data_IF_337207168545
#
_entry.id   IF_337207168545
#
_cell.length_a   1.000
_cell.length_b   1.000
_cell.length_c   1.000
_cell.angle_alpha   90.00
_cell.angle_beta   90.00
_cell.angle_gamma   90.00
#
_symmetry.space_group_name_H-M   'P 1'
#
loop_
_entity.id
_entity.type
_entity.pdbx_description
1 polymer ?
#
# COMPACT_ATOMS: atom_id res chain seq x y z
N UNK A 1 -0.43 16.67 5.86
CA UNK A 1 0.21 17.20 6.72
C UNK A 1 1.37 17.69 6.52
N UNK A 2 2.04 18.58 5.81
CA UNK A 2 2.91 19.67 5.29
C UNK A 2 4.64 19.13 5.31
N UNK A 3 4.72 18.76 6.89
CA UNK A 3 6.29 17.97 6.43
C UNK A 3 6.10 16.75 5.96
N UNK A 4 5.24 15.94 5.33
CA UNK A 4 4.70 14.47 4.80
C UNK A 4 5.11 15.02 3.36
N UNK A 5 4.44 16.28 2.63
CA UNK A 5 4.47 16.69 1.54
C UNK A 5 6.24 17.23 1.17
N UNK A 6 6.61 17.83 2.17
CA UNK A 6 8.39 18.23 2.25
C UNK A 6 9.08 16.96 2.15
N UNK A 7 8.74 15.91 2.55
CA UNK A 7 9.66 14.99 2.73
C UNK A 7 9.70 13.90 1.03
N UNK A 8 8.69 14.25 0.23
CA UNK A 8 8.46 13.94 -1.29
C UNK A 8 9.11 15.08 -2.22
N UNK A 9 10.34 15.89 -1.64
CA UNK A 9 10.59 16.98 -2.23
C UNK A 9 11.83 16.66 -3.05
N UNK A 10 12.61 16.37 -3.90
CA UNK A 10 13.79 15.62 -4.47
C UNK A 10 14.90 16.70 -3.86
N UNK A 11 14.71 17.78 -3.84
CA UNK A 11 15.65 18.79 -3.45
C UNK A 11 16.27 18.99 -1.85
N UNK A 12 15.48 18.09 -1.06
CA UNK A 12 15.46 18.19 0.40
C UNK A 12 15.95 16.86 1.10
N UNK A 13 17.16 15.78 0.23
CA UNK A 13 17.34 14.88 0.31
C UNK A 13 18.05 14.81 2.01
N UNK A 14 18.28 16.03 2.68
CA UNK A 14 19.01 15.79 3.90
C UNK A 14 18.20 16.15 4.83
N UNK A 15 17.01 16.80 4.27
CA UNK A 15 15.74 16.58 5.67
C UNK A 15 14.66 15.60 5.64
N UNK A 16 14.70 14.93 4.76
CA UNK A 16 13.64 13.75 4.47
C UNK A 16 13.09 12.89 5.63
N UNK A 17 14.14 12.33 6.61
CA UNK A 17 14.48 11.74 7.38
C UNK A 17 13.76 12.45 8.36
N UNK A 18 14.20 13.55 9.13
CA UNK A 18 13.59 14.58 10.15
C UNK A 18 12.34 14.94 9.65
N UNK A 19 11.76 14.91 8.65
CA UNK A 19 10.21 15.41 7.69
C UNK A 19 9.14 13.98 8.83
N UNK A 20 10.04 13.11 7.95
CA UNK A 20 9.13 11.63 8.66
C UNK A 20 9.17 11.09 10.01
N UNK A 21 10.06 11.54 10.56
CA UNK A 21 10.15 11.39 11.95
C UNK A 21 8.85 12.62 12.75
N UNK A 22 9.20 13.70 11.94
CA UNK A 22 8.18 14.69 12.46
C UNK A 22 6.83 14.56 12.35
N UNK A 23 6.37 13.90 11.07
CA UNK A 23 4.88 13.49 10.34
C UNK A 23 4.27 12.63 11.67
N UNK A 24 5.06 11.91 11.89
CA UNK A 24 4.73 10.43 13.32
C UNK A 24 4.48 10.47 14.17
N UNK A 25 4.89 11.71 14.31
CA UNK A 25 4.83 12.59 15.55
C UNK A 25 3.63 13.04 16.00
N UNK A 26 3.65 13.76 14.90
CA UNK A 26 2.49 14.79 14.46
C UNK A 26 1.07 13.98 14.67
N UNK A 27 1.22 12.83 14.14
CA UNK A 27 0.09 11.65 13.09
C UNK A 27 -0.04 11.50 15.23
N UNK A 28 0.40 10.64 15.64
CA UNK A 28 0.74 10.26 16.95
C UNK A 28 -0.37 11.05 18.10
N UNK A 29 0.32 12.30 17.82
CA UNK A 29 -0.03 13.59 19.08
C UNK A 29 -1.77 14.02 18.67
N UNK A 30 -1.51 13.98 17.34
CA UNK A 30 -3.50 13.63 17.29
C UNK A 30 -4.05 12.59 17.39
N UNK A 31 -3.93 11.06 17.39
CA UNK A 31 -4.48 9.88 18.21
C UNK A 31 -4.58 9.86 19.67
N UNK A 32 -3.59 10.55 20.02
CA UNK A 32 -3.51 10.49 21.97
C UNK A 32 -4.79 11.81 22.22
N UNK A 33 -5.32 12.67 21.09
CA UNK A 33 -6.41 13.41 21.81
C UNK A 33 -7.34 13.08 20.96
N UNK A 34 -7.34 12.76 19.98
CA UNK A 34 -8.75 11.89 18.98
C UNK A 34 -9.23 10.41 19.10
N UNK A 35 -10.11 10.10 19.54
CA UNK A 35 -11.17 8.75 19.89
C UNK A 35 -11.64 8.58 18.50
N UNK A 36 -11.47 7.00 18.42
CA UNK A 36 -12.56 6.38 17.16
C UNK A 36 -14.07 6.57 17.29
N UNK A 37 -14.63 6.75 18.45
CA UNK A 37 -15.98 6.76 19.12
C UNK A 37 -16.22 8.46 18.65
N UNK A 38 -15.53 9.26 18.67
CA UNK A 38 -16.09 10.84 18.69
C UNK A 38 -16.10 10.76 16.92
N UNK A 39 -15.16 10.84 16.21
CA UNK A 39 -14.22 11.33 14.71
C UNK A 39 -14.02 10.32 13.88
N UNK A 40 -14.74 9.11 13.74
CA UNK A 40 -14.74 7.79 13.18
C UNK A 40 -13.83 7.80 11.90
N UNK A 41 -14.22 9.07 11.14
CA UNK A 41 -13.48 9.25 9.85
C UNK A 41 -12.38 9.46 9.99
N UNK A 42 -11.69 11.09 11.13
CA UNK A 42 -10.83 11.58 10.66
C UNK A 42 -9.78 10.58 11.58
N UNK A 43 -10.37 9.84 12.64
CA UNK A 43 -9.49 8.72 12.72
C UNK A 43 -8.85 7.83 11.67
N UNK A 44 -9.39 7.13 11.47
CA UNK A 44 -9.29 5.98 10.15
C UNK A 44 -8.34 6.70 9.51
N UNK A 45 -8.56 8.07 8.64
CA UNK A 45 -7.43 9.21 8.02
C UNK A 45 -6.24 9.45 7.79
N UNK A 46 -5.84 9.77 9.64
CA UNK A 46 -5.07 9.80 10.18
C UNK A 46 -4.14 8.55 10.95
N UNK A 47 -4.75 6.96 11.05
CA UNK A 47 -4.37 6.18 10.51
C UNK A 47 -3.51 5.69 9.48
N UNK A 48 -4.13 5.73 8.67
CA UNK A 48 -3.58 5.66 7.10
C UNK A 48 -2.42 6.21 6.76
N UNK A 49 -2.60 7.48 7.05
CA UNK A 49 -1.38 8.44 6.69
C UNK A 49 -0.14 8.08 7.94
N UNK A 50 -0.38 7.46 8.79
CA UNK A 50 0.27 7.54 10.08
C UNK A 50 0.99 5.85 9.18
N UNK A 51 0.69 4.99 8.85
CA UNK A 51 0.60 3.98 7.97
C UNK A 51 1.56 4.22 7.13
N UNK A 52 1.33 5.12 6.14
CA UNK A 52 2.08 5.90 4.95
C UNK A 52 3.62 6.53 5.26
N UNK A 53 3.26 7.17 6.85
CA UNK A 53 4.98 7.77 6.42
C UNK A 53 5.56 6.31 7.53
N UNK A 54 5.10 5.60 8.03
CA UNK A 54 6.16 4.29 8.39
C UNK A 54 6.64 3.75 7.57
N UNK A 55 5.89 3.45 6.08
CA UNK A 55 6.16 2.99 5.54
C UNK A 55 7.01 3.28 4.21
N UNK A 56 7.01 4.72 4.78
CA UNK A 56 7.83 5.41 3.87
C UNK A 56 8.94 5.69 4.32
N UNK A 57 9.03 5.67 6.07
CA UNK A 57 10.23 5.63 7.05
C UNK A 57 10.99 4.52 6.57
N UNK A 58 10.99 3.22 6.00
CA UNK A 58 10.95 1.91 5.97
C UNK A 58 12.07 1.50 5.28
N UNK A 59 11.71 2.46 4.74
CA UNK A 59 13.10 2.46 2.96
C UNK A 59 14.16 3.58 3.84
N UNK A 60 14.30 4.43 4.72
CA UNK A 60 15.38 4.57 5.21
C UNK A 60 15.92 3.85 6.62
N UNK A 61 15.56 3.54 7.56
CA UNK A 61 15.93 3.11 8.48
C UNK A 61 14.83 1.90 8.93
N UNK A 62 15.47 0.79 10.04
CA UNK A 62 14.69 -0.47 9.83
C UNK A 62 13.52 -0.76 9.75
N UNK A 63 13.52 -1.11 8.35
CA UNK A 63 12.71 -1.14 7.68
C UNK A 63 11.72 -2.39 8.34
N UNK A 64 12.15 -3.80 9.13
CA UNK A 64 10.94 -4.75 9.27
C UNK A 64 9.98 -3.90 10.16
N UNK A 65 10.60 -3.13 11.71
CA UNK A 65 10.07 -2.27 12.95
C UNK A 65 9.24 -1.46 12.28
N UNK A 66 9.33 -0.75 10.95
CA UNK A 66 8.77 -0.03 10.66
C UNK A 66 7.49 -0.49 9.51
N UNK A 67 7.87 -1.54 9.18
CA UNK A 67 6.57 -1.67 7.87
C UNK A 67 5.45 -2.62 9.29
N UNK A 68 6.03 -3.12 10.41
CA UNK A 68 5.17 -3.53 11.12
C UNK A 68 4.30 -2.57 11.74
N UNK A 69 4.74 -1.15 11.88
CA UNK A 69 3.77 -0.22 12.30
C UNK A 69 2.89 0.34 11.61
N UNK A 70 4.00 0.46 10.22
CA UNK A 70 2.51 0.75 9.31
C UNK A 70 1.41 -0.20 8.46
N UNK A 71 1.54 -1.82 9.02
CA UNK A 71 0.68 -2.57 8.97
C UNK A 71 -0.74 -2.47 9.94
N UNK A 72 -0.16 -2.26 11.01
CA UNK A 72 -0.95 -2.27 12.64
C UNK A 72 -1.82 -0.49 12.68
N UNK A 73 -1.31 0.47 11.78
CA UNK A 73 -1.88 1.56 11.49
C UNK A 73 -2.77 1.32 10.33
N UNK A 74 -2.92 0.57 9.52
CA UNK A 74 -3.82 0.40 8.20
C UNK A 74 -4.90 -0.48 8.59
N UNK A 75 -4.17 -1.39 9.06
CA UNK A 75 -5.37 -2.08 10.21
C UNK A 75 -6.16 -1.41 10.77
N UNK A 76 -6.14 -0.52 11.88
CA UNK A 76 -6.54 -0.11 12.89
C UNK A 76 -7.21 1.18 12.27
N UNK A 77 -6.92 1.53 10.77
CA UNK A 77 -7.57 2.79 9.64
C UNK A 77 -8.92 1.58 9.29
N UNK A 78 -9.05 0.39 8.72
CA UNK A 78 -9.53 -0.74 8.14
C UNK A 78 -10.90 -1.24 9.25
N UNK A 79 -10.50 -0.49 10.70
CA UNK A 79 -11.27 -1.03 11.51
C UNK A 79 -12.53 -0.08 11.66
N UNK A 80 -12.07 1.41 11.35
CA UNK A 80 -13.15 2.26 11.43
C UNK A 80 -13.19 3.44 10.10
N UNK A 81 -13.32 2.12 8.80
CA UNK A 81 -13.24 2.67 7.52
C UNK A 81 -14.19 1.30 6.98
N UNK A 82 -15.43 1.86 6.45
CA UNK A 82 -16.41 0.83 5.69
C UNK A 82 -16.20 1.12 4.54
N UNK A 83 -16.73 -0.18 4.12
CA UNK A 83 -16.41 -0.29 2.54
C UNK A 83 -17.97 -0.31 1.89
N UNK A 84 -19.18 0.04 2.74
CA UNK A 84 -20.16 0.57 2.39
C UNK A 84 -20.48 1.91 2.57
N UNK A 85 -19.76 2.70 3.49
CA UNK A 85 -19.50 4.21 3.31
C UNK A 85 -18.71 4.92 2.25
N UNK A 86 -17.42 4.23 2.59
CA UNK A 86 -16.64 4.82 1.81
C UNK A 86 -15.74 3.99 0.55
N UNK A 87 -16.20 3.57 0.16
CA UNK A 87 -15.32 2.23 -0.81
C UNK A 87 -14.38 2.17 -1.44
N UNK A 88 -14.31 3.68 -1.81
CA UNK A 88 -12.58 3.89 -2.66
C UNK A 88 -11.75 3.92 -1.69
N UNK A 89 -12.06 5.08 -0.65
CA UNK A 89 -11.07 4.84 0.39
C UNK A 89 -10.89 3.75 1.55
N UNK A 90 -11.58 3.07 1.78
CA UNK A 90 -11.37 1.30 2.27
C UNK A 90 -10.17 0.85 1.16
N UNK A 91 -10.48 0.64 -0.29
CA UNK A 91 -9.78 -0.24 -0.94
C UNK A 91 -8.31 0.58 -1.02
N UNK A 92 -8.20 1.98 -1.09
CA UNK A 92 -6.83 2.50 -1.25
C UNK A 92 -6.26 2.19 0.20
N UNK A 93 -6.96 1.92 1.57
CA UNK A 93 -6.51 1.65 2.33
C UNK A 93 -5.81 -0.12 2.49
N UNK A 94 -6.55 -1.05 1.51
CA UNK A 94 -6.11 -2.63 1.66
C UNK A 94 -5.50 -2.44 0.52
N UNK A 95 -5.02 -1.45 -0.63
CA UNK A 95 -3.71 -1.68 -1.37
C UNK A 95 -2.57 -1.24 -0.42
N UNK A 96 -2.53 0.07 0.05
CA UNK A 96 -1.49 -0.01 0.72
C UNK A 96 -0.81 -0.85 1.89
N UNK A 97 -1.94 -1.67 2.68
CA UNK A 97 -1.73 -2.67 3.27
C UNK A 97 -1.19 -3.80 2.60
N UNK A 98 -1.61 -4.32 1.66
CA UNK A 98 -1.10 -4.75 0.99
C UNK A 98 0.62 -4.70 0.37
N UNK A 99 0.70 -3.67 -0.01
CA UNK A 99 1.97 -2.79 -0.34
C UNK A 99 3.42 -3.27 0.97
N UNK A 100 2.41 -2.83 1.92
CA UNK A 100 3.22 -2.97 3.11
C UNK A 100 3.88 -4.28 3.65
N UNK A 101 2.77 -5.40 3.36
CA UNK A 101 3.11 -6.86 3.79
C UNK A 101 4.09 -7.24 2.74
N UNK A 102 3.59 -6.83 1.33
CA UNK A 102 4.61 -7.33 0.40
C UNK A 102 6.30 -6.70 0.79
N UNK A 103 6.28 -5.42 1.24
CA UNK A 103 7.58 -5.54 1.48
C UNK A 103 7.79 -5.70 2.74
N UNK A 104 7.43 -5.92 3.84
CA UNK A 104 8.01 -6.61 4.78
C UNK A 104 8.45 -8.16 4.66
N UNK A 105 7.41 -9.02 3.70
CA UNK A 105 7.83 -10.36 2.74
C UNK A 105 9.35 -10.17 2.73
N UNK A 106 10.08 -9.08 2.22
CA UNK A 106 11.36 -9.21 1.93
C UNK A 106 12.09 -9.00 2.64
N UNK A 107 11.94 -8.91 4.14
CA UNK A 107 12.77 -8.38 5.30
C UNK A 107 12.32 -9.77 6.11
N UNK A 108 11.18 -10.45 6.39
CA UNK A 108 10.96 -11.86 7.55
C UNK A 108 9.25 -12.36 6.86
N UNK A 109 9.36 -13.64 7.33
CA UNK A 109 8.23 -14.37 6.99
C UNK A 109 7.68 -14.36 5.65
N UNK A 110 8.26 -14.35 4.49
CA UNK A 110 7.87 -14.05 3.45
C UNK A 110 6.25 -14.57 2.82
N UNK A 111 6.47 -16.20 3.01
CA UNK A 111 5.30 -16.71 2.75
C UNK A 111 4.14 -16.38 3.33
N UNK A 112 4.25 -15.92 4.62
CA UNK A 112 2.45 -15.31 5.35
C UNK A 112 2.78 -13.81 5.06
N UNK A 113 3.29 -13.08 4.70
CA UNK A 113 3.26 -12.02 4.31
C UNK A 113 3.02 -11.87 2.63
N UNK A 114 3.60 -12.39 2.15
CA UNK A 114 2.70 -12.47 0.31
C UNK A 114 1.43 -12.56 0.54
N UNK A 115 0.87 -14.10 1.12
CA UNK A 115 0.10 -14.32 1.22
C UNK A 115 -1.19 -13.42 1.61
N UNK A 116 -0.56 -12.77 2.79
CA UNK A 116 -1.31 -11.14 3.21
C UNK A 116 -1.32 -10.02 2.54
N UNK A 117 -0.37 -10.03 1.76
CA UNK A 117 -0.59 -8.95 0.53
C UNK A 117 -1.18 -9.01 -0.69
N UNK A 118 -1.82 -10.34 -1.28
CA UNK A 118 -2.02 -11.03 -2.34
C UNK A 118 -3.65 -10.77 -1.55
N UNK A 119 -3.88 -11.24 -0.27
CA UNK A 119 -5.46 -10.97 0.07
C UNK A 119 -5.83 -9.40 0.05
N UNK A 120 -5.26 -8.52 0.45
CA UNK A 120 -5.23 -6.89 1.05
C UNK A 120 -5.69 -6.53 -0.78
N UNK A 121 -4.95 -7.14 -2.39
CA UNK A 121 -4.64 -6.35 -3.02
C UNK A 121 -6.33 -7.07 -3.76
N UNK A 122 -6.60 -7.98 -3.49
CA UNK A 122 -7.62 -8.79 -4.33
C UNK A 122 -9.04 -8.08 -3.18
N UNK A 123 -8.91 -7.74 -2.11
CA UNK A 123 -10.03 -7.07 -1.62
C UNK A 123 -10.08 -5.81 -1.90
N UNK A 124 -9.27 -4.53 -2.35
CA UNK A 124 -8.79 -4.06 -2.88
C UNK A 124 -9.57 -3.81 -4.06
N UNK A 125 -8.83 -4.80 -5.09
CA UNK A 125 -10.06 -4.85 -6.66
C UNK A 125 -10.95 -4.99 -6.54
N UNK A 126 -12.18 -5.75 -5.81
CA UNK A 126 -13.46 -5.65 -5.72
C UNK A 126 -14.42 -4.67 -5.45
N UNK A 127 -13.31 -3.38 -5.24
CA UNK A 127 -14.04 -1.82 -4.89
C UNK A 127 -13.86 -1.13 -5.98
N UNK A 128 -12.13 -1.19 -7.12
CA UNK A 128 -11.93 -0.94 -8.49
C UNK A 128 -13.18 -0.87 -9.08
N UNK A 129 -13.67 -0.53 -10.53
CA UNK A 129 -13.98 -0.70 -11.22
C UNK A 129 -13.07 -0.31 -12.90
N UNK A 130 -12.79 -0.95 -13.82
CA UNK A 130 -12.09 -0.89 -14.83
C UNK A 130 -12.73 0.20 -15.78
N UNK A 131 -14.25 0.64 -15.30
CA UNK A 131 -14.80 1.95 -16.45
C UNK A 131 -14.24 2.95 -15.68
N UNK A 132 -14.27 3.20 -14.47
CA UNK A 132 -13.94 4.33 -13.06
C UNK A 132 -12.63 4.58 -13.46
N UNK A 133 -11.91 4.04 -12.84
CA UNK A 133 -10.70 3.97 -12.89
C UNK A 133 -9.61 3.13 -12.96
N UNK A 134 -9.50 2.96 -14.65
CA UNK A 134 -8.94 1.81 -14.98
C UNK A 134 -7.35 1.94 -14.66
N UNK A 135 -6.78 2.89 -14.53
CA UNK A 135 -5.13 3.02 -13.91
C UNK A 135 -5.07 2.54 -12.69
N UNK A 136 -6.00 2.95 -11.30
CA UNK A 136 -5.81 2.12 -10.17
C UNK A 136 -5.93 0.96 -10.36
N UNK A 137 -7.03 0.18 -10.94
CA UNK A 137 -7.09 -1.49 -10.99
C UNK A 137 -6.38 -1.92 -11.80
N UNK A 138 -5.33 -1.20 -12.69
CA UNK A 138 -4.27 -1.40 -13.59
C UNK A 138 -3.35 -1.99 -12.41
N UNK A 139 -2.93 -0.71 -11.61
CA UNK A 139 -2.05 -0.74 -10.46
C UNK A 139 -2.00 -1.93 -9.65
N UNK A 140 -3.49 -2.24 -8.47
CA UNK A 140 -3.51 -3.12 -7.78
C UNK A 140 -2.93 -4.36 -8.41
N UNK A 141 -3.88 -4.85 -9.87
CA UNK A 141 -3.49 -5.83 -11.00
C UNK A 141 -1.91 -6.33 -10.75
N UNK A 142 -0.75 -5.21 -11.30
CA UNK A 142 0.61 -5.22 -11.09
C UNK A 142 0.77 -5.35 -10.23
N UNK A 143 0.45 -4.80 -9.03
CA UNK A 143 1.16 -5.47 -7.06
C UNK A 143 0.56 -6.70 -6.78
N UNK A 144 -0.12 -7.23 -7.56
CA UNK A 144 -0.93 -8.58 -7.29
C UNK A 144 -0.22 -9.40 -7.86
N UNK A 145 0.39 -9.36 -9.38
CA UNK A 145 1.18 -10.26 -9.90
C UNK A 145 2.81 -10.30 -9.53
N UNK A 146 3.16 -9.02 -9.07
CA UNK A 146 4.21 -9.25 -7.99
C UNK A 146 4.06 -9.98 -6.88
N UNK A 147 3.14 -9.66 -6.24
CA UNK A 147 2.94 -10.88 -4.95
C UNK A 147 2.82 -11.94 -5.43
N UNK A 148 2.27 -12.37 -6.22
CA UNK A 148 2.25 -14.21 -6.89
C UNK A 148 3.72 -14.50 -7.27
N UNK A 149 4.43 -13.50 -8.09
CA UNK A 149 5.62 -13.78 -8.41
C UNK A 149 6.98 -13.87 -7.64
N UNK A 150 6.33 -13.14 -6.30
CA UNK A 150 7.56 -13.62 -5.28
C UNK A 150 7.02 -14.85 -4.62
N UNK A 151 5.88 -14.99 -4.43
CA UNK A 151 5.28 -16.38 -3.90
C UNK A 151 5.66 -17.75 -4.36
N UNK A 152 5.77 -17.47 -5.57
CA UNK A 152 6.23 -18.73 -6.65
C UNK A 152 7.56 -19.00 -6.41
N UNK A 153 8.39 -18.66 -5.75
CA UNK A 153 9.77 -18.72 -5.44
C UNK A 153 9.35 -19.39 -4.44
N UNK A 154 8.51 -19.35 -3.44
CA UNK A 154 8.62 -20.60 -1.81
C UNK A 154 7.62 -21.89 -2.01
N UNK A 155 6.44 -21.84 -2.67
CA UNK A 155 5.54 -22.57 -2.75
C UNK A 155 4.93 -22.62 -3.92
N UNK A 156 4.33 -23.63 -4.75
CA UNK A 156 3.55 -23.91 -6.05
C UNK A 156 3.72 -22.92 -7.14
N UNK A 157 5.32 -23.02 -7.47
CA UNK A 157 5.45 -22.35 -8.66
C UNK A 157 5.01 -22.22 -10.21
N UNK A 158 4.41 -23.59 -10.59
CA UNK A 158 3.42 -23.33 -11.54
C UNK A 158 1.89 -21.89 -11.42
N UNK A 159 1.21 -22.62 -10.84
CA UNK A 159 -0.10 -21.98 -9.89
C UNK A 159 0.16 -20.54 -9.98
N UNK A 160 1.51 -19.84 -9.22
CA UNK A 160 1.30 -18.68 -8.55
C UNK A 160 2.08 -17.56 -9.79
N UNK A 161 3.00 -18.51 -11.04
CA UNK A 161 3.51 -17.73 -12.22
C UNK A 161 2.56 -17.65 -13.37
N UNK A 162 1.70 -18.57 -13.37
CA UNK A 162 0.02 -18.81 -14.07
C UNK A 162 -0.76 -17.12 -13.64
N UNK A 163 -1.31 -17.13 -12.23
CA UNK A 163 -1.60 -15.99 -11.90
C UNK A 163 -1.09 -14.66 -12.31
N UNK A 164 0.45 -14.78 -11.78
CA UNK A 164 1.13 -13.51 -12.00
C UNK A 164 1.30 -12.88 -13.47
N UNK A 165 1.16 -13.99 -14.16
CA UNK A 165 1.35 -13.81 -15.58
C UNK A 165 -0.12 -13.04 -16.14
N UNK A 166 -0.95 -13.19 -15.92
CA UNK A 166 -2.36 -13.15 -16.29
C UNK A 166 -2.41 -11.63 -15.42
N UNK A 167 -1.89 -11.68 -14.07
CA UNK A 167 -2.42 -10.18 -13.29
C UNK A 167 -1.79 -9.03 -14.18
N UNK A 168 -0.90 -9.33 -14.86
CA UNK A 168 0.29 -8.41 -15.44
C UNK A 168 -0.08 -8.40 -16.92
N UNK A 169 -0.64 -9.14 -17.46
CA UNK A 169 -1.47 -8.97 -18.93
C UNK A 169 -3.03 -7.93 -18.47
N UNK A 170 -3.92 -8.42 -17.54
CA UNK A 170 -5.02 -7.26 -16.67
C UNK A 170 -4.30 -6.37 -16.58
N UNK A 171 -3.25 -5.82 -15.90
CA UNK A 171 -2.79 -4.59 -15.90
C UNK A 171 -2.39 -3.58 -17.21
N UNK A 172 -1.34 -4.31 -18.08
CA UNK A 172 -1.29 -3.59 -19.33
C UNK A 172 -2.55 -3.60 -19.93
N UNK A 173 -4.24 -4.41 -19.79
CA UNK A 173 -4.93 -4.03 -20.93
C UNK A 173 -5.02 -2.16 -20.71
N UNK A 174 -4.83 -1.78 -19.53
CA UNK A 174 -4.93 -0.52 -19.15
C UNK A 174 -3.75 0.68 -18.95
N UNK A 175 -2.55 0.18 -18.44
CA UNK A 175 -1.34 0.85 -18.61
C UNK A 175 -0.10 0.53 -20.24
N UNK A 176 -1.06 1.28 -21.04
CA UNK A 176 -0.34 1.28 -22.33
C UNK A 176 0.62 2.23 -22.53
N UNK A 177 1.71 2.66 -23.60
CA UNK A 177 2.72 2.77 -24.02
C UNK A 177 1.83 4.49 -23.92
N UNK A 178 0.85 4.54 -24.64
CA UNK A 178 0.46 6.03 -25.18
C UNK A 178 -0.79 6.55 -23.45
N UNK A 179 -1.40 5.48 -22.41
CA UNK A 179 -1.47 6.28 -21.99
C UNK A 179 -0.96 6.21 -20.41
N UNK A 180 0.21 5.28 -19.92
CA UNK A 180 1.13 5.38 -18.97
C UNK A 180 2.06 4.77 -19.42
N UNK A 181 3.02 5.44 -20.00
CA UNK A 181 4.53 4.78 -20.44
C UNK A 181 5.58 4.18 -19.33
N UNK A 182 5.73 5.28 -18.38
CA UNK A 182 6.25 4.83 -17.38
C UNK A 182 5.69 3.06 -16.08
N UNK A 183 4.24 3.48 -16.08
CA UNK A 183 4.02 2.15 -15.31
C UNK A 183 3.83 0.97 -16.87
N UNK A 184 3.43 1.30 -17.53
CA UNK A 184 3.21 0.06 -18.76
C UNK A 184 5.17 -0.49 -19.06
N UNK A 185 6.21 -0.04 -18.80
CA UNK A 185 7.48 0.08 -19.03
C UNK A 185 7.85 -0.99 -17.55
N UNK A 186 7.12 -0.30 -16.42
CA UNK A 186 7.60 -1.17 -15.15
C UNK A 186 6.88 -2.44 -15.25
N UNK A 187 5.77 -2.38 -15.66
CA UNK A 187 4.86 -4.15 -15.84
C UNK A 187 5.53 -5.04 -16.58
N UNK A 188 6.34 -4.10 -17.81
CA UNK A 188 7.05 -5.32 -18.46
C UNK A 188 8.39 -5.81 -18.27
N UNK A 189 8.93 -5.57 -17.47
CA UNK A 189 10.19 -5.69 -16.65
C UNK A 189 9.93 -6.69 -15.75
#
# INVERSE_FOLDING_TARGET
NLYWMLSRCPTCADHTLSHLEQAIQAYQLALAKLTAEEVPHTYAMIQNNLGAAYGDLARHKEPAENLEQSIRAYEEALRHRRAESEPIKYASTQNNLGTAHWNLAQHQSPVLHLREAIAAYAEALSYYDTKSEPLNWAMIQNNLGTAYWNLAQYEQPETWLNLATLAYQDALQHRTPEVAPAACAATLN
#
